data_IF_352818776301
#
_entry.id   IF_352818776301
#
_cell.length_a   1.000
_cell.length_b   1.000
_cell.length_c   1.000
_cell.angle_alpha   90.00
_cell.angle_beta   90.00
_cell.angle_gamma   90.00
#
_symmetry.space_group_name_H-M   'P 1'
#
loop_
_entity.id
_entity.type
_entity.pdbx_description
1 polymer ?
#
# COMPACT_ATOMS: atom_id res chain seq x y z
N UNK A 1 8.44 17.71 12.76
CA UNK A 1 6.91 16.69 12.99
C UNK A 1 6.07 16.91 11.48
N UNK A 2 6.28 15.86 10.36
CA UNK A 2 6.32 16.12 8.99
C UNK A 2 5.34 14.94 8.62
N UNK A 3 3.89 15.44 8.47
CA UNK A 3 2.39 14.68 8.84
C UNK A 3 3.17 13.79 7.53
N UNK A 4 3.19 12.30 8.00
CA UNK A 4 2.82 11.03 6.77
C UNK A 4 1.34 11.12 6.34
N UNK A 5 1.49 12.31 5.31
CA UNK A 5 0.67 11.88 4.40
C UNK A 5 -0.11 11.16 2.92
N UNK A 6 -0.28 9.50 3.49
CA UNK A 6 -0.84 8.83 2.68
C UNK A 6 -2.11 9.49 2.01
N UNK A 7 -2.14 9.97 0.77
CA UNK A 7 -3.21 10.92 -0.05
C UNK A 7 -4.21 9.22 -0.39
N UNK A 8 -5.88 9.11 0.43
CA UNK A 8 -5.95 8.14 -0.42
C UNK A 8 -7.02 9.18 -0.88
N UNK A 9 -7.33 8.90 -2.42
CA UNK A 9 -8.21 9.16 -3.27
C UNK A 9 -9.43 8.26 -3.01
N UNK A 10 -10.48 9.09 -2.91
CA UNK A 10 -12.14 8.28 -3.09
C UNK A 10 -12.30 8.62 -4.72
N UNK A 11 -12.49 7.96 -5.17
CA UNK A 11 -12.81 8.32 -6.84
C UNK A 11 -14.36 7.95 -6.75
N UNK A 12 -15.75 8.55 -5.97
CA UNK A 12 -16.86 8.35 -6.22
C UNK A 12 -17.10 8.62 -7.73
N UNK A 13 -16.78 9.02 -8.78
CA UNK A 13 -17.25 9.54 -9.76
C UNK A 13 -16.49 10.54 -11.05
N UNK A 14 -16.29 10.60 -12.22
CA UNK A 14 -15.50 10.78 -13.21
C UNK A 14 -15.56 12.38 -12.96
N UNK A 15 -15.55 12.90 -11.82
CA UNK A 15 -15.64 14.74 -12.04
C UNK A 15 -14.74 15.23 -10.78
N UNK A 16 -14.03 14.31 -10.19
CA UNK A 16 -13.34 14.49 -9.15
C UNK A 16 -11.18 14.55 -9.42
N UNK A 17 -11.23 15.85 -9.30
CA UNK A 17 -9.97 16.29 -9.11
C UNK A 17 -9.25 15.97 -7.73
N UNK A 18 -8.18 16.08 -7.78
CA UNK A 18 -7.11 16.28 -6.55
C UNK A 18 -7.70 17.55 -5.57
N UNK A 19 -8.25 18.43 -6.30
CA UNK A 19 -8.95 19.77 -5.43
C UNK A 19 -10.32 19.45 -4.71
N UNK A 20 -10.85 18.47 -5.90
CA UNK A 20 -12.24 18.28 -4.97
C UNK A 20 -12.52 17.13 -4.20
N UNK A 21 -12.04 16.21 -4.40
CA UNK A 21 -11.80 15.52 -3.62
C UNK A 21 -11.43 16.06 -1.66
N UNK A 22 -12.45 15.45 -1.02
CA UNK A 22 -12.69 16.66 0.32
C UNK A 22 -11.33 15.66 1.20
N UNK A 23 -10.55 16.73 1.84
CA UNK A 23 -9.59 15.61 2.53
C UNK A 23 -10.52 15.09 3.61
N UNK A 24 -9.49 14.16 3.97
CA UNK A 24 -9.95 13.04 5.00
C UNK A 24 -9.11 12.71 5.72
N UNK A 25 -7.67 13.24 5.77
CA UNK A 25 -6.65 12.94 5.93
C UNK A 25 -6.27 12.87 8.02
N UNK A 26 -7.15 13.49 8.76
CA UNK A 26 -7.56 13.22 10.27
C UNK A 26 -7.99 12.05 9.74
N UNK A 27 -8.84 10.95 9.16
CA UNK A 27 -9.49 9.89 9.47
C UNK A 27 -8.52 8.35 9.41
N UNK A 28 -7.94 8.28 8.72
CA UNK A 28 -6.76 7.44 8.41
C UNK A 28 -5.50 7.52 8.86
N UNK A 29 -4.84 6.75 9.76
CA UNK A 29 -3.20 6.83 9.96
C UNK A 29 -2.91 4.86 10.01
N UNK A 30 -2.53 4.85 8.40
CA UNK A 30 -1.79 3.32 8.53
C UNK A 30 -0.83 2.98 9.43
N UNK A 31 -0.24 3.55 10.31
CA UNK A 31 1.04 3.41 11.26
C UNK A 31 0.01 3.28 12.85
N UNK A 32 -1.58 3.54 12.16
CA UNK A 32 -1.84 2.78 13.71
C UNK A 32 -3.32 2.42 13.15
N UNK A 33 -3.27 0.84 13.60
CA UNK A 33 -4.38 -0.02 12.95
C UNK A 33 -5.57 0.27 13.61
N UNK A 34 -5.95 0.78 14.34
CA UNK A 34 -6.89 0.98 15.09
C UNK A 34 -7.91 2.15 14.71
N UNK A 35 -7.51 2.93 13.57
CA UNK A 35 -8.16 4.26 12.67
C UNK A 35 -8.70 3.52 11.80
N UNK A 36 -8.42 2.24 11.09
CA UNK A 36 -8.24 1.60 9.94
C UNK A 36 -10.32 1.32 9.90
N UNK A 37 -10.67 0.82 10.74
CA UNK A 37 -11.91 0.45 11.33
C UNK A 37 -13.26 1.68 11.01
N UNK A 38 -12.30 2.61 11.67
CA UNK A 38 -13.15 3.78 11.77
C UNK A 38 -13.52 4.34 10.21
N UNK A 39 -12.06 4.46 9.31
CA UNK A 39 -12.40 5.05 8.39
C UNK A 39 -12.98 4.25 7.16
N UNK A 40 -12.85 2.95 7.30
CA UNK A 40 -13.77 2.03 6.68
C UNK A 40 -15.24 2.62 6.68
N UNK A 41 -15.11 2.53 8.29
CA UNK A 41 -17.04 2.22 8.67
C UNK A 41 -17.76 4.01 8.24
N UNK A 42 -16.89 4.98 8.03
CA UNK A 42 -17.19 5.94 7.57
C UNK A 42 -17.17 6.35 6.02
N UNK A 43 -16.38 5.62 5.30
CA UNK A 43 -16.72 5.62 3.41
C UNK A 43 -17.67 4.55 3.60
N UNK A 44 -18.11 3.25 4.04
CA UNK A 44 -19.20 2.70 3.41
C UNK A 44 -20.54 2.99 4.03
N UNK A 45 -20.88 3.94 5.07
CA UNK A 45 -21.84 4.76 5.02
C UNK A 45 -22.45 5.79 4.30
N UNK A 46 -21.02 6.20 2.58
CA UNK A 46 -21.50 7.17 2.10
C UNK A 46 -21.60 6.20 1.17
N UNK A 47 -20.63 5.41 0.74
CA UNK A 47 -20.45 4.74 -0.60
C UNK A 47 -20.80 3.55 -0.67
N UNK A 48 -21.73 3.14 -1.65
CA UNK A 48 -22.57 1.54 -1.60
C UNK A 48 -21.87 0.66 -3.24
N UNK A 49 -20.65 1.43 -3.39
CA UNK A 49 -19.79 1.29 -4.40
C UNK A 49 -18.09 1.06 -4.34
N UNK A 50 -17.44 0.24 -4.43
CA UNK A 50 -16.08 0.42 -4.55
C UNK A 50 -15.61 -0.75 -5.82
N UNK A 51 -15.18 0.07 -7.05
CA UNK A 51 -14.78 -0.71 -8.15
C UNK A 51 -13.24 -0.69 -7.96
N UNK A 52 -12.28 0.33 -7.36
CA UNK A 52 -10.91 -0.09 -7.28
C UNK A 52 -10.76 0.22 -5.66
N UNK A 53 -9.39 -0.48 -5.43
CA UNK A 53 -9.03 -0.31 -4.18
C UNK A 53 -7.21 -0.03 -4.87
N UNK A 54 -6.67 0.97 -4.48
CA UNK A 54 -5.12 1.10 -4.46
C UNK A 54 -4.34 1.14 -3.24
N UNK A 55 -3.52 0.17 -3.39
CA UNK A 55 -3.33 0.00 -1.92
C UNK A 55 -1.25 0.20 -2.18
N UNK A 56 -1.56 2.07 -1.89
CA UNK A 56 -0.07 2.87 -2.73
C UNK A 56 0.46 3.28 -1.23
N UNK A 57 0.16 3.96 -0.68
CA UNK A 57 0.59 4.58 0.63
C UNK A 57 1.80 4.17 1.17
N UNK A 58 2.50 4.60 1.47
CA UNK A 58 3.48 3.89 2.37
C UNK A 58 4.96 5.20 2.76
N UNK A 59 5.71 4.51 3.32
CA UNK A 59 7.18 5.33 4.07
C UNK A 59 8.11 4.81 3.54
N UNK A 60 8.91 5.08 3.18
CA UNK A 60 10.38 4.81 2.96
C UNK A 60 11.94 5.43 4.10
N UNK A 61 12.42 4.65 4.44
CA UNK A 61 13.57 4.86 5.12
C UNK A 61 12.95 5.73 6.31
N UNK A 62 12.31 5.25 7.53
CA UNK A 62 12.16 6.15 8.75
C UNK A 62 13.09 6.47 8.99
N UNK A 63 13.10 7.39 10.62
CA UNK A 63 14.26 6.66 11.27
C UNK A 63 14.30 5.25 12.19
N UNK A 64 15.18 4.98 12.19
CA UNK A 64 15.81 3.41 13.10
C UNK A 64 14.65 3.25 14.51
N UNK A 65 14.22 2.16 14.16
CA UNK A 65 13.66 1.36 15.28
C UNK A 65 11.85 2.64 15.28
N UNK A 66 12.13 2.90 14.40
CA UNK A 66 10.15 3.80 14.25
C UNK A 66 9.22 2.48 14.43
N UNK A 67 8.18 2.65 14.93
CA UNK A 67 7.19 1.82 15.44
C UNK A 67 6.03 2.29 15.15
N UNK A 68 4.71 1.77 14.55
CA UNK A 68 3.72 2.21 14.68
C UNK A 68 2.95 1.60 15.78
N UNK A 69 1.62 2.13 16.14
CA UNK A 69 0.94 2.03 17.45
C UNK A 69 0.66 0.79 17.96
N UNK A 70 0.71 -0.24 17.31
CA UNK A 70 0.50 -1.58 17.45
C UNK A 70 1.87 -2.30 17.73
N UNK A 71 3.42 -1.73 17.98
CA UNK A 71 4.12 -2.40 18.24
C UNK A 71 4.92 -2.62 16.65
N UNK A 72 4.77 -2.83 16.05
CA UNK A 72 5.20 -3.13 14.67
C UNK A 72 5.72 -2.37 13.80
N UNK A 73 7.29 -2.78 13.66
CA UNK A 73 8.16 -1.95 12.40
C UNK A 73 7.52 -0.71 11.42
N UNK A 74 7.83 0.14 11.55
CA UNK A 74 6.51 1.38 11.16
C UNK A 74 6.53 1.08 9.38
N UNK A 75 7.68 0.67 8.58
CA UNK A 75 7.36 0.23 6.94
C UNK A 75 6.57 -1.04 6.67
N UNK A 76 6.59 -2.02 8.07
CA UNK A 76 5.66 -2.86 7.88
C UNK A 76 4.30 -2.94 8.09
N UNK A 77 3.73 -2.02 9.20
CA UNK A 77 2.60 -1.63 9.73
C UNK A 77 2.18 -1.03 8.29
N UNK A 78 2.88 0.30 8.17
CA UNK A 78 2.22 1.09 7.33
C UNK A 78 2.65 0.72 5.77
N UNK A 79 2.80 -0.05 4.93
CA UNK A 79 3.25 0.14 3.34
C UNK A 79 2.19 -1.81 2.90
N UNK A 80 1.86 -2.57 4.24
CA UNK A 80 1.47 -4.11 4.51
C UNK A 80 0.49 -4.39 5.12
N UNK A 81 0.99 -4.20 6.33
CA UNK A 81 -0.52 -4.86 7.50
C UNK A 81 -1.85 -3.87 7.42
N UNK A 82 -1.46 -2.64 7.17
CA UNK A 82 -2.58 -1.35 7.50
C UNK A 82 -3.30 -2.25 6.02
N UNK A 83 -2.48 -2.34 4.76
CA UNK A 83 -3.38 -2.26 3.30
C UNK A 83 -4.08 -3.65 3.29
N UNK A 84 -3.56 -4.80 3.92
CA UNK A 84 -4.18 -5.91 4.29
C UNK A 84 -5.04 -5.96 5.13
N UNK A 85 -5.64 -5.11 6.38
CA UNK A 85 -6.84 -4.89 7.13
C UNK A 85 -7.74 -4.11 6.33
N UNK A 86 -6.79 -3.02 5.66
CA UNK A 86 -8.30 -2.27 4.81
C UNK A 86 -8.98 -2.66 3.70
N UNK A 87 -8.27 -3.61 3.21
CA UNK A 87 -8.81 -4.60 1.88
C UNK A 87 -10.24 -5.92 2.60
N UNK A 88 -9.06 -6.59 3.90
CA UNK A 88 -10.28 -7.53 4.30
C UNK A 88 -11.45 -6.24 5.02
N UNK A 89 -11.32 -5.69 5.39
CA UNK A 89 -12.67 -4.93 5.79
C UNK A 89 -13.66 -4.31 4.69
N UNK A 90 -12.91 -3.67 3.29
CA UNK A 90 -13.41 -3.61 2.19
C UNK A 90 -14.27 -4.90 0.92
N UNK A 91 -13.47 -5.76 1.74
CA UNK A 91 -13.99 -6.68 0.93
C UNK A 91 -15.36 -7.15 1.03
N UNK A 92 -16.42 -7.10 1.72
CA UNK A 92 -17.62 -7.36 1.21
C UNK A 92 -18.34 -6.48 0.11
N UNK A 93 -17.63 -5.20 0.60
CA UNK A 93 -18.35 -4.26 -0.40
C UNK A 93 -17.43 -4.08 -1.76
N UNK A 94 -16.50 -4.67 -2.19
CA UNK A 94 -15.93 -5.02 -3.32
C UNK A 94 -16.44 -6.21 -4.06
N UNK A 95 -16.81 -7.09 -3.17
CA UNK A 95 -17.17 -8.54 -3.56
C UNK A 95 -18.98 -7.86 -4.18
N UNK A 96 -19.20 -7.58 -3.21
CA UNK A 96 -20.75 -6.88 -3.84
C UNK A 96 -20.63 -6.11 -4.90
N UNK A 97 -19.73 -5.14 -4.78
CA UNK A 97 -19.50 -4.54 -6.22
C UNK A 97 -19.48 -5.37 -7.36
N UNK A 98 -18.23 -6.29 -7.48
CA UNK A 98 -18.19 -7.37 -8.50
C UNK A 98 -19.20 -8.28 -9.27
N UNK A 99 -20.15 -8.48 -7.97
CA UNK A 99 -21.53 -9.22 -8.17
C UNK A 99 -22.10 -8.96 -9.59
N UNK A 100 -22.38 -7.02 -9.47
CA UNK A 100 -22.76 -6.12 -10.20
C UNK A 100 -22.36 -5.69 -11.30
N UNK A 101 -21.04 -5.98 -11.58
CA UNK A 101 -20.06 -5.24 -12.69
C UNK A 101 -19.62 -6.36 -13.64
N UNK A 102 -19.38 -5.65 -14.23
CA UNK A 102 -18.76 -6.31 -15.43
C UNK A 102 -17.78 -7.53 -14.92
N UNK A 103 -17.31 -8.91 -15.60
CA UNK A 103 -16.22 -9.43 -15.34
C UNK A 103 -14.98 -8.97 -15.44
N UNK A 104 -14.29 -9.33 -14.23
CA UNK A 104 -12.84 -8.50 -14.04
C UNK A 104 -12.41 -7.09 -14.42
N UNK A 105 -13.67 -6.66 -13.99
CA UNK A 105 -13.65 -5.09 -13.63
C UNK A 105 -13.20 -4.19 -12.72
N UNK A 106 -13.81 -4.97 -11.04
CA UNK A 106 -13.34 -4.71 -10.09
C UNK A 106 -12.04 -4.79 -9.59
N UNK A 107 -10.76 -3.90 -9.53
CA UNK A 107 -9.44 -4.34 -8.94
C UNK A 107 -9.04 -4.25 -7.78
N UNK A 108 -7.91 -4.74 -7.12
CA UNK A 108 -7.04 -4.37 -5.72
C UNK A 108 -5.92 -4.67 -6.10
N UNK A 109 -5.48 -3.00 -6.22
CA UNK A 109 -3.81 -2.98 -6.64
C UNK A 109 -2.84 -2.50 -5.61
N UNK A 110 -2.06 -3.23 -5.61
CA UNK A 110 -0.76 -3.41 -4.43
C UNK A 110 0.16 -2.71 -4.95
N UNK A 111 0.87 -1.96 -4.66
CA UNK A 111 2.08 -0.65 -4.58
C UNK A 111 3.48 -2.00 -4.12
N UNK A 112 4.18 -2.27 -4.72
CA UNK A 112 5.84 -2.99 -4.78
C UNK A 112 6.60 -1.64 -4.92
N UNK A 113 7.86 -2.43 -5.66
CA UNK A 113 8.97 -1.91 -5.92
C UNK A 113 9.92 -2.57 -6.37
N UNK A 114 10.83 -1.69 -7.27
CA UNK A 114 12.18 -2.42 -7.73
C UNK A 114 13.10 -2.58 -6.63
N UNK A 115 13.00 -2.28 -5.22
CA UNK A 115 13.64 -2.75 -4.13
C UNK A 115 12.95 -4.72 -3.66
N UNK A 116 12.18 -4.90 -4.21
CA UNK A 116 11.58 -6.48 -4.54
C UNK A 116 13.02 -7.28 -5.31
N UNK A 117 13.27 -6.52 -6.43
CA UNK A 117 14.88 -7.10 -7.32
C UNK A 117 15.91 -7.14 -6.57
N UNK A 118 16.08 -6.10 -6.06
CA UNK A 118 16.90 -5.53 -5.87
C UNK A 118 17.73 -5.70 -4.16
N UNK A 119 16.95 -5.68 -3.72
CA UNK A 119 17.41 -5.29 -1.95
C UNK A 119 16.35 -6.57 -1.49
N UNK A 120 15.85 -7.20 -1.66
CA UNK A 120 15.36 -8.67 -0.81
C UNK A 120 16.21 -9.40 -0.56
N UNK A 121 15.80 -9.93 0.41
CA UNK A 121 16.12 -11.79 0.99
C UNK A 121 16.03 -12.30 0.01
N UNK A 122 16.71 -13.43 -0.94
CA UNK A 122 16.32 -14.48 -1.63
C UNK A 122 14.97 -15.04 -1.11
N UNK A 123 15.04 -15.56 0.16
CA UNK A 123 13.86 -15.95 0.90
C UNK A 123 12.35 -14.98 0.88
N UNK A 124 12.33 -13.92 0.04
CA UNK A 124 11.33 -12.80 0.00
C UNK A 124 11.95 -12.02 1.27
N UNK A 125 10.54 -12.51 2.30
CA UNK A 125 10.28 -11.95 3.68
C UNK A 125 10.60 -12.51 5.24
N UNK A 126 11.54 -12.06 5.84
CA UNK A 126 12.05 -13.07 6.80
C UNK A 126 11.14 -13.18 7.67
N UNK A 127 10.53 -14.50 8.40
CA UNK A 127 9.52 -14.53 9.43
C UNK A 127 10.45 -15.32 10.63
N UNK A 128 10.27 -14.48 12.20
CA UNK A 128 10.29 -14.82 13.01
C UNK A 128 9.68 -16.12 13.36
N UNK A 129 9.54 -17.09 14.46
CA UNK A 129 9.32 -18.02 15.08
C UNK A 129 7.68 -17.92 15.32
N UNK A 130 7.70 -16.41 15.88
CA UNK A 130 5.82 -16.14 16.44
C UNK A 130 5.23 -15.77 15.18
N UNK A 131 6.02 -15.79 14.45
CA UNK A 131 4.96 -15.77 12.92
C UNK A 131 5.02 -14.07 12.04
N UNK A 132 5.63 -13.29 12.97
CA UNK A 132 5.68 -11.88 12.71
C UNK A 132 6.79 -11.22 11.44
N UNK A 133 6.97 -10.60 11.11
CA UNK A 133 8.18 -10.31 9.96
C UNK A 133 9.64 -9.61 10.86
N UNK A 134 10.68 -10.20 11.05
CA UNK A 134 11.43 -9.57 11.68
C UNK A 134 11.89 -8.32 11.26
N UNK A 135 12.11 -7.87 12.48
CA UNK A 135 13.22 -5.99 12.20
C UNK A 135 14.28 -6.45 11.89
N UNK A 136 14.58 -5.66 10.66
CA UNK A 136 15.84 -5.69 10.02
C UNK A 136 16.56 -3.95 9.79
N UNK A 137 17.10 -4.06 8.81
CA UNK A 137 17.99 -2.73 9.07
C UNK A 137 16.81 -1.61 8.07
N UNK A 138 17.06 -0.37 8.25
CA UNK A 138 15.72 0.55 7.62
C UNK A 138 15.51 0.26 5.92
N UNK A 139 16.64 0.04 5.14
CA UNK A 139 16.32 -0.27 4.08
C UNK A 139 15.92 -1.85 3.60
N UNK A 140 15.98 -2.96 4.31
CA UNK A 140 15.90 -4.01 4.27
C UNK A 140 14.49 -4.30 4.05
N UNK A 141 13.96 -3.30 5.59
CA UNK A 141 12.32 -3.47 5.99
C UNK A 141 11.50 -2.74 5.05
N UNK A 142 12.09 -1.83 4.60
CA UNK A 142 11.32 -1.09 2.91
C UNK A 142 11.00 -2.27 1.68
N UNK A 143 12.19 -3.08 1.66
CA UNK A 143 12.01 -4.28 0.79
C UNK A 143 11.31 -5.34 1.18
N UNK A 144 11.27 -5.55 2.38
CA UNK A 144 10.26 -6.84 3.05
C UNK A 144 8.88 -6.45 3.13
N UNK A 145 8.56 -4.81 3.06
CA UNK A 145 7.39 -4.86 2.76
C UNK A 145 6.72 -4.62 1.69
N UNK A 146 7.45 -4.44 0.83
CA UNK A 146 6.98 -4.47 -0.70
C UNK A 146 7.12 -5.58 -1.25
N UNK A 147 7.89 -7.04 -0.51
CA UNK A 147 7.51 -8.09 -0.85
C UNK A 147 6.23 -8.79 -0.28
N UNK A 148 5.99 -8.02 0.91
CA UNK A 148 5.02 -8.32 1.76
C UNK A 148 3.41 -8.24 0.57
N UNK A 149 3.44 -6.75 0.09
CA UNK A 149 2.51 -6.43 -1.17
C UNK A 149 2.29 -7.65 -2.31
N UNK A 150 3.61 -8.08 -2.76
CA UNK A 150 3.37 -9.20 -3.57
C UNK A 150 3.12 -10.42 -3.37
N UNK A 151 2.96 -10.59 -2.32
CA UNK A 151 2.88 -12.07 -1.48
C UNK A 151 1.11 -12.32 -1.21
N UNK A 152 0.58 -10.97 -0.70
CA UNK A 152 -0.46 -10.45 0.06
C UNK A 152 -1.41 -10.35 -1.67
N UNK A 153 -1.08 -10.01 -2.78
CA UNK A 153 -1.53 -10.00 -3.90
C UNK A 153 -1.53 -11.12 -4.75
N UNK A 154 -0.63 -12.09 -4.87
CA UNK A 154 -0.65 -13.40 -5.14
C UNK A 154 -1.58 -14.21 -3.98
N UNK A 155 -1.94 -13.81 -2.83
CA UNK A 155 -2.42 -14.71 -1.78
C UNK A 155 -4.31 -14.58 -2.33
N UNK A 156 -4.17 -13.23 -2.53
CA UNK A 156 -6.03 -12.85 -2.47
C UNK A 156 -5.75 -12.93 -3.72
N UNK A 157 -5.51 -13.25 -4.92
CA UNK A 157 -6.05 -13.94 -6.07
C UNK A 157 -5.97 -14.88 -6.03
N UNK A 158 -5.98 -15.84 -5.16
CA UNK A 158 -6.36 -17.06 -5.06
C UNK A 158 -8.09 -17.09 -5.03
N UNK A 159 -8.50 -16.26 -4.37
CA UNK A 159 -10.03 -16.54 -4.02
C UNK A 159 -10.82 -15.26 -5.01
N UNK A 160 -10.00 -15.03 -6.56
CA UNK A 160 -10.81 -14.34 -7.51
C UNK A 160 -11.90 -15.15 -7.91
N UNK A 161 -11.75 -16.55 -8.50
CA UNK A 161 -12.64 -17.37 -8.86
C UNK A 161 -14.38 -17.33 -7.70
N UNK A 162 -14.29 -16.61 -6.59
CA UNK A 162 -15.07 -16.90 -5.42
C UNK A 162 -15.52 -15.48 -5.35
N UNK A 163 -14.68 -14.35 -5.38
CA UNK A 163 -14.88 -12.60 -5.23
C UNK A 163 -15.45 -12.45 -6.32
N UNK A 164 -14.85 -12.81 -7.88
CA UNK A 164 -14.93 -11.86 -9.27
C UNK A 164 -13.60 -10.55 -9.04
N UNK A 165 -12.84 -10.65 -7.84
CA UNK A 165 -12.45 -9.16 -8.03
C UNK A 165 -10.74 -9.54 -8.12
N UNK A 166 -10.00 -9.26 -9.39
CA UNK A 166 -8.96 -9.23 -9.58
C UNK A 166 -7.65 -8.51 -8.83
N UNK A 167 -6.97 -9.34 -8.50
CA UNK A 167 -5.78 -8.50 -8.08
C UNK A 167 -4.41 -8.37 -8.54
N UNK A 168 -3.83 -7.24 -9.00
CA UNK A 168 -2.50 -6.43 -9.21
C UNK A 168 -1.49 -6.30 -8.64
N UNK A 169 -0.71 -6.12 -8.93
CA UNK A 169 0.96 -5.67 -8.41
C UNK A 169 1.65 -4.96 -9.38
N UNK A 170 2.16 -3.44 -8.30
CA UNK A 170 2.80 -2.87 -9.57
C UNK A 170 3.99 -2.19 -8.48
N UNK A 171 4.93 -1.95 -9.88
CA UNK A 171 5.85 -0.88 -9.56
C UNK A 171 5.93 0.62 -10.06
N UNK A 172 5.37 1.26 -9.27
CA UNK A 172 5.23 3.30 -9.81
C UNK A 172 6.93 3.37 -10.25
N UNK A 173 7.54 2.87 -10.13
CA UNK A 173 8.81 3.40 -11.11
C UNK A 173 9.52 4.49 -9.88
N UNK A 174 10.48 4.89 -10.36
CA UNK A 174 11.35 6.07 -9.82
C UNK A 174 11.03 7.45 -9.84
N UNK A 175 9.71 7.87 -9.01
CA UNK A 175 8.88 9.28 -9.32
C UNK A 175 9.64 9.52 -8.09
N UNK A 176 9.40 11.96 -8.59
CA UNK A 176 10.07 12.50 -7.47
C UNK A 176 8.83 12.61 -6.56
N UNK A 177 8.76 12.05 -5.38
CA UNK A 177 7.60 12.29 -4.11
C UNK A 177 7.76 12.22 -2.87
N UNK A 178 7.13 13.03 -2.25
CA UNK A 178 7.43 12.75 -0.88
C UNK A 178 8.21 11.93 0.15
N UNK A 179 8.35 10.78 -0.48
CA UNK A 179 8.25 9.07 -0.19
C UNK A 179 9.75 9.30 -0.11
N UNK A 180 10.80 10.25 -0.82
CA UNK A 180 12.14 10.26 -0.84
C UNK A 180 12.85 11.18 0.48
N UNK A 181 11.97 11.83 1.20
CA UNK A 181 12.00 12.92 1.97
C UNK A 181 13.34 12.51 2.92
N UNK A 182 13.72 11.31 3.49
CA UNK A 182 14.42 10.84 4.08
C UNK A 182 15.83 10.36 3.69
N UNK A 183 15.51 10.05 2.25
CA UNK A 183 16.68 9.44 1.12
C UNK A 183 18.12 10.63 1.49
N UNK A 184 19.29 10.57 1.97
CA UNK A 184 19.76 11.77 1.71
C UNK A 184 21.18 10.66 1.08
N UNK A 185 21.82 11.48 0.38
CA UNK A 185 23.09 11.21 -0.56
C UNK A 185 22.79 10.98 -1.69
N UNK A 186 24.41 10.40 -2.63
CA UNK A 186 24.70 11.01 -4.07
C UNK A 186 23.15 9.88 -4.75
N UNK A 187 23.33 8.49 -4.64
CA UNK A 187 22.36 7.62 -4.44
C UNK A 187 20.62 7.92 -4.51
N UNK A 188 20.40 8.92 -3.99
CA UNK A 188 18.82 9.46 -3.83
C UNK A 188 18.71 10.21 -4.93
N UNK A 189 19.96 10.94 -5.33
CA UNK A 189 19.99 12.07 -6.40
C UNK A 189 19.56 11.19 -7.90
N UNK A 190 20.83 10.20 -7.97
CA UNK A 190 20.87 9.16 -9.20
C UNK A 190 19.37 8.52 -9.45
N UNK A 191 18.69 8.04 -8.59
CA UNK A 191 17.61 7.16 -8.66
C UNK A 191 16.43 8.68 -9.62
N UNK A 192 16.16 9.82 -8.44
CA UNK A 192 15.01 10.59 -8.71
C UNK A 192 15.41 11.33 -9.89
N UNK A 193 16.60 11.47 -10.64
CA UNK A 193 17.02 12.73 -11.79
C UNK A 193 16.50 11.31 -12.48
N UNK A 194 15.82 10.28 -13.31
CA UNK A 194 15.80 9.78 -14.18
C UNK A 194 16.79 9.59 -14.91
N UNK A 195 18.16 9.28 -14.42
CA UNK A 195 19.52 8.81 -15.05
C UNK A 195 18.89 7.19 -15.23
N UNK A 196 18.13 7.07 -14.42
CA UNK A 196 17.91 5.36 -15.13
C UNK A 196 16.17 5.29 -14.94
N UNK A 197 15.95 6.00 -16.03
CA UNK A 197 14.71 5.31 -16.61
C UNK A 197 14.61 3.37 -16.64
N UNK A 198 14.10 3.06 -15.64
CA UNK A 198 13.95 1.70 -15.75
C UNK A 198 12.66 1.43 -16.41
N UNK A 199 12.02 1.29 -17.56
CA UNK A 199 10.61 1.37 -18.03
C UNK A 199 9.62 0.62 -17.10
N UNK A 200 8.68 1.28 -16.60
CA UNK A 200 7.76 0.42 -15.65
C UNK A 200 6.37 -0.60 -17.41
N UNK A 201 7.05 -1.65 -17.20
CA UNK A 201 6.67 -2.04 -18.53
C UNK A 201 4.90 -2.89 -17.32
N UNK A 202 3.55 -2.42 -17.75
CA UNK A 202 2.41 -2.98 -17.27
C UNK A 202 1.77 -4.21 -17.50
#
# INVERSE_FOLDING_TARGET
MGNIFSQFYFIPTAALTEKTCPDQTDRLDLSDLSTIKLAVNYFIARQQRLDVLVNNAGVMYPQRASIGAQGHELQMVTNCLSHYLLYQLLLPLLTKTAVSSLTASVRVAWAASIAVHVDSSPSGMIINEDGCPKDQEVTANYSQSKVGNVFLARECAKMTPQTGIVHAVFNPGNLRTELQRHWTGPASWIAVSGVVELFAVF
#
